data_IF_047236459856
#
_entry.id   IF_047236459856
#
_cell.length_a   1.000
_cell.length_b   1.000
_cell.length_c   1.000
_cell.angle_alpha   90.00
_cell.angle_beta   90.00
_cell.angle_gamma   90.00
#
_symmetry.space_group_name_H-M   'P 1'
#
loop_
_entity.id
_entity.type
_entity.pdbx_description
1 polymer ?
#
# COMPACT_ATOMS: atom_id res chain seq x y z
N UNK A 1 -15.01 11.44 1.83
CA UNK A 1 -14.21 10.77 2.48
C UNK A 1 -15.03 9.37 2.73
N UNK A 2 -14.41 8.63 2.23
CA UNK A 2 -14.82 6.82 2.85
C UNK A 2 -13.03 6.24 3.63
N UNK A 3 -13.43 6.53 4.74
CA UNK A 3 -12.30 6.07 5.44
C UNK A 3 -12.71 4.79 6.19
N UNK A 4 -12.49 3.42 5.53
CA UNK A 4 -12.66 2.03 5.90
C UNK A 4 -11.92 1.60 6.14
N UNK A 5 -11.52 0.97 8.00
CA UNK A 5 -10.74 0.30 8.10
C UNK A 5 -10.69 -0.45 8.47
N UNK A 6 -10.34 -2.07 8.95
CA UNK A 6 -10.45 -3.14 10.01
C UNK A 6 -9.23 -4.46 9.48
N UNK A 7 -9.67 -5.86 9.48
CA UNK A 7 -8.81 -7.22 9.49
C UNK A 7 -9.95 -7.55 8.82
N UNK A 8 -8.68 -8.14 8.06
CA UNK A 8 -8.80 -8.93 7.12
C UNK A 8 -7.96 -10.66 7.06
N UNK A 9 -8.72 -11.38 6.65
CA UNK A 9 -8.00 -12.68 6.44
C UNK A 9 -8.40 -13.80 5.46
N UNK A 10 -7.77 -13.97 4.66
CA UNK A 10 -7.26 -14.65 3.15
C UNK A 10 -7.12 -16.18 3.27
N UNK A 11 -7.71 -16.81 2.73
CA UNK A 11 -7.86 -18.64 2.58
C UNK A 11 -6.59 -18.74 2.22
N UNK A 12 -6.25 -17.87 0.91
CA UNK A 12 -4.56 -18.15 0.54
C UNK A 12 -3.50 -17.68 1.13
N UNK A 13 -3.66 -17.10 2.55
CA UNK A 13 -2.51 -17.44 3.51
C UNK A 13 -2.96 -17.72 4.80
N UNK A 14 -3.36 -19.10 5.18
CA UNK A 14 -3.65 -19.80 6.52
C UNK A 14 -2.45 -19.14 7.21
N UNK A 15 -3.26 -18.46 8.71
CA UNK A 15 -2.41 -17.95 9.87
C UNK A 15 -1.85 -16.87 10.01
N UNK A 16 -1.97 -16.26 8.88
CA UNK A 16 -2.00 -14.61 8.44
C UNK A 16 -2.98 -13.85 8.59
N UNK A 17 -3.03 -12.56 9.41
CA UNK A 17 -4.10 -11.85 9.38
C UNK A 17 -3.72 -10.73 8.94
N UNK A 18 -4.49 -9.58 8.37
CA UNK A 18 -4.07 -8.47 7.76
C UNK A 18 -4.63 -7.22 7.88
N UNK A 19 -4.28 -5.96 8.69
CA UNK A 19 -5.25 -4.74 8.28
C UNK A 19 -5.23 -4.24 7.18
N UNK A 20 -6.79 -3.86 6.96
CA UNK A 20 -6.48 -3.19 5.64
C UNK A 20 -7.51 -2.31 5.62
N UNK A 21 -7.29 -1.46 4.82
CA UNK A 21 -7.79 0.41 4.79
C UNK A 21 -8.08 0.85 3.33
N UNK A 22 -9.37 1.01 3.22
CA UNK A 22 -10.04 1.86 1.78
C UNK A 22 -10.36 3.41 2.01
N UNK A 23 -9.53 4.13 1.35
CA UNK A 23 -9.29 5.58 1.35
C UNK A 23 -9.93 6.16 0.22
N UNK A 24 -10.42 7.55 0.37
CA UNK A 24 -10.91 8.04 -0.78
C UNK A 24 -10.90 9.91 -0.73
N UNK A 25 -9.86 10.64 -1.19
CA UNK A 25 -9.76 11.50 -0.68
C UNK A 25 -9.23 12.42 -1.81
N UNK A 26 -9.84 13.21 -2.37
CA UNK A 26 -9.16 14.03 -3.38
C UNK A 26 -9.37 13.68 -4.61
N UNK A 27 -10.12 12.88 -5.08
CA UNK A 27 -10.70 12.15 -6.20
C UNK A 27 -9.90 11.03 -6.65
N UNK A 28 -8.65 10.50 -5.31
CA UNK A 28 -7.95 9.46 -5.72
C UNK A 28 -8.69 8.24 -4.48
N UNK A 29 -8.82 7.11 -4.93
CA UNK A 29 -9.23 5.97 -4.29
C UNK A 29 -7.61 5.68 -3.89
N UNK A 30 -7.18 4.89 -2.41
CA UNK A 30 -6.10 3.81 -2.28
C UNK A 30 -7.11 2.87 -1.36
N UNK A 31 -6.42 2.08 -1.78
CA UNK A 31 -6.52 0.64 -0.89
C UNK A 31 -5.07 0.16 -0.82
N UNK A 32 -4.98 0.13 0.81
CA UNK A 32 -4.09 -0.69 1.39
C UNK A 32 -3.89 -2.00 2.50
N UNK A 33 -2.95 -2.96 2.56
CA UNK A 33 -3.01 -3.67 3.11
C UNK A 33 -1.87 -3.83 4.09
N UNK A 34 -2.01 -4.24 5.34
CA UNK A 34 -0.97 -4.54 6.05
C UNK A 34 -0.95 -5.84 6.91
N UNK A 35 0.35 -6.81 6.69
CA UNK A 35 0.37 -8.01 7.06
C UNK A 35 0.90 -7.72 8.98
N UNK A 36 -0.15 -8.53 9.45
CA UNK A 36 0.18 -8.15 11.05
C UNK A 36 1.12 -8.48 11.57
N UNK A 37 1.64 -9.39 11.14
CA UNK A 37 3.33 -10.89 11.67
C UNK A 37 4.08 -9.35 10.71
N UNK A 38 4.24 -9.41 9.69
CA UNK A 38 5.61 -9.62 8.96
C UNK A 38 5.66 -7.85 9.07
N UNK A 39 4.51 -6.77 9.59
CA UNK A 39 4.59 -5.31 9.25
C UNK A 39 4.98 -5.03 7.97
N UNK A 40 5.23 -5.76 6.71
CA UNK A 40 4.85 -4.93 5.57
C UNK A 40 3.44 -4.91 5.43
N UNK A 41 3.45 -3.60 4.27
CA UNK A 41 2.56 -3.19 3.64
C UNK A 41 2.50 -3.08 2.62
N UNK A 42 1.16 -3.12 1.71
CA UNK A 42 1.22 -2.82 0.34
C UNK A 42 0.31 -1.91 -0.02
N UNK A 43 0.62 -1.11 -1.11
CA UNK A 43 -1.23 -0.23 -1.14
C UNK A 43 -1.18 -0.18 -2.55
N UNK A 44 -2.62 -0.06 -3.35
CA UNK A 44 -2.82 0.21 -4.65
C UNK A 44 -3.74 1.67 -4.56
N UNK A 45 -3.28 2.67 -5.40
CA UNK A 45 -3.84 3.80 -5.84
C UNK A 45 -5.00 3.61 -7.19
N UNK A 46 -6.01 4.16 -6.49
CA UNK A 46 -7.13 3.98 -7.53
C UNK A 46 -7.68 5.18 -8.08
N UNK A 47 -7.00 5.55 -9.03
CA UNK A 47 -7.26 6.82 -10.17
C UNK A 47 -8.19 6.82 -11.01
N UNK A 48 -8.53 5.41 -11.75
CA UNK A 48 -9.57 4.95 -12.50
C UNK A 48 -9.68 3.83 -12.77
N UNK A 49 -11.10 3.37 -11.90
CA UNK A 49 -11.88 1.93 -11.54
C UNK A 49 -12.00 0.99 -12.74
N UNK A 50 -12.28 1.73 -14.07
CA UNK A 50 -12.09 0.52 -14.90
C UNK A 50 -10.47 0.09 -15.59
N UNK A 51 -9.61 0.54 -15.19
CA UNK A 51 -8.16 -0.02 -15.39
C UNK A 51 -8.40 -1.82 -14.52
N UNK A 52 -9.03 -1.91 -13.75
CA UNK A 52 -8.94 -2.95 -12.88
C UNK A 52 -10.34 -3.67 -13.00
N UNK A 53 -11.54 -3.72 -13.72
CA UNK A 53 -12.55 -4.34 -14.55
C UNK A 53 -12.45 -5.05 -15.57
N UNK A 54 -13.42 -5.91 -15.88
CA UNK A 54 -13.07 -6.98 -16.87
C UNK A 54 -13.61 -5.53 -17.50
N UNK A 55 -13.34 -6.04 -19.10
CA UNK A 55 -14.26 -5.00 -20.37
C UNK A 55 -15.65 -5.35 -20.14
N UNK A 56 -16.53 -3.44 -20.67
CA UNK A 56 -17.30 -3.20 -20.58
C UNK A 56 -18.10 -3.30 -19.27
N UNK A 57 -17.30 -3.24 -17.98
CA UNK A 57 -17.84 -3.08 -16.91
C UNK A 57 -17.58 -1.56 -16.15
N UNK A 58 -19.07 -0.44 -16.13
CA UNK A 58 -18.69 0.83 -15.74
C UNK A 58 -19.36 1.14 -14.44
N UNK A 59 -18.82 0.42 -13.50
CA UNK A 59 -19.23 0.50 -12.38
C UNK A 59 -18.27 2.36 -11.20
N UNK A 60 -19.22 3.08 -10.93
CA UNK A 60 -18.76 4.36 -10.55
C UNK A 60 -17.56 3.81 -9.33
N UNK A 61 -16.14 4.51 -9.31
CA UNK A 61 -15.17 3.95 -8.21
C UNK A 61 -15.61 4.22 -6.51
N UNK A 62 -16.48 4.78 -6.10
CA UNK A 62 -17.21 4.71 -5.08
C UNK A 62 -17.54 3.66 -4.40
N UNK A 63 -18.68 3.15 -5.82
CA UNK A 63 -19.21 1.78 -5.08
C UNK A 63 -18.65 0.57 -5.08
N UNK A 64 -17.46 0.80 -6.18
CA UNK A 64 -16.64 -0.57 -6.12
C UNK A 64 -15.40 -0.24 -4.61
N UNK A 65 -15.18 0.77 -4.40
CA UNK A 65 -14.27 0.86 -3.54
C UNK A 65 -15.23 0.23 -1.59
N UNK A 66 -16.51 0.96 -2.25
CA UNK A 66 -17.16 0.61 -1.07
C UNK A 66 -17.51 -1.23 -1.02
N UNK A 67 -17.71 -1.64 -1.45
CA UNK A 67 -17.40 -3.09 -2.03
C UNK A 67 -16.20 -4.21 -2.07
N UNK A 68 -14.90 -3.39 -2.24
CA UNK A 68 -14.28 -3.86 -1.44
C UNK A 68 -13.84 -3.51 0.08
N UNK A 69 -13.98 -2.74 0.61
CA UNK A 69 -13.99 -2.57 1.87
C UNK A 69 -15.01 -3.64 2.44
N UNK A 70 -16.05 -3.81 2.14
CA UNK A 70 -17.46 -4.58 2.98
C UNK A 70 -17.06 -6.01 2.56
N UNK A 71 -16.38 -6.42 1.17
CA UNK A 71 -15.68 -8.05 1.13
C UNK A 71 -14.52 -8.37 1.90
N UNK A 72 -13.59 -7.37 2.15
CA UNK A 72 -12.53 -7.75 3.37
C UNK A 72 -12.87 -7.76 5.12
N UNK A 73 -13.69 -7.28 4.84
CA UNK A 73 -14.42 -7.20 6.66
C UNK A 73 -15.10 -8.25 6.81
N UNK A 74 -15.80 -8.78 6.00
CA UNK A 74 -16.74 -9.88 6.02
C UNK A 74 -15.99 -11.44 5.52
N UNK A 75 -16.16 -12.48 6.84
CA UNK A 75 -15.25 -13.29 6.89
C UNK A 75 -16.13 -14.34 6.12
N UNK A 76 -17.15 -14.44 5.21
CA UNK A 76 -17.92 -15.20 4.07
C UNK A 76 -17.04 -15.98 3.47
N UNK A 77 -17.27 -17.59 2.86
CA UNK A 77 -16.60 -18.02 1.84
C UNK A 77 -16.76 -17.26 0.54
N UNK A 78 -16.98 -15.81 0.35
CA UNK A 78 -17.12 -15.48 -0.77
C UNK A 78 -16.71 -14.39 -1.01
N UNK A 79 -15.12 -14.06 0.35
CA UNK A 79 -14.33 -12.91 0.77
C UNK A 79 -13.54 -12.63 -0.65
N UNK A 80 -12.95 -11.63 -0.82
CA UNK A 80 -12.02 -11.15 -1.24
C UNK A 80 -10.97 -12.10 -1.71
N UNK A 81 -10.42 -12.63 -2.97
CA UNK A 81 -9.32 -13.49 -2.72
C UNK A 81 -7.75 -12.73 -3.10
N UNK A 82 -6.96 -12.60 -1.97
CA UNK A 82 -5.53 -11.95 -2.24
C UNK A 82 -4.65 -13.56 -2.68
N UNK A 83 -4.17 -13.54 -4.03
CA UNK A 83 -2.89 -13.74 -4.53
C UNK A 83 -1.40 -13.09 -4.55
N UNK A 84 -0.30 -13.94 -4.03
CA UNK A 84 0.81 -13.24 -4.20
C UNK A 84 1.75 -13.64 -5.79
N UNK A 85 1.81 -12.50 -5.87
CA UNK A 85 2.66 -12.16 -7.32
C UNK A 85 4.15 -11.79 -7.12
N UNK A 86 5.26 -12.55 -7.66
CA UNK A 86 7.04 -12.60 -7.23
C UNK A 86 7.34 -13.00 -6.21
N UNK A 87 8.53 -12.43 -5.67
CA UNK A 87 8.75 -12.88 -4.41
C UNK A 87 8.24 -11.66 -2.97
N UNK A 88 7.26 -11.70 -3.30
CA UNK A 88 6.57 -10.71 -2.03
C UNK A 88 6.36 -9.33 -2.45
N UNK A 89 6.57 -8.84 -3.82
CA UNK A 89 6.88 -7.52 -4.00
C UNK A 89 5.44 -7.29 -4.55
N UNK A 90 4.48 -7.50 -5.03
CA UNK A 90 3.30 -7.40 -5.57
C UNK A 90 2.25 -8.53 -4.90
N UNK A 91 1.14 -7.78 -4.29
CA UNK A 91 -0.29 -8.40 -4.02
C UNK A 91 -1.36 -8.46 -4.76
N UNK A 92 -2.12 -9.50 -5.35
CA UNK A 92 -3.13 -9.31 -6.21
C UNK A 92 -4.53 -9.55 -5.27
N UNK A 93 -5.07 -8.63 -5.14
CA UNK A 93 -6.43 -8.48 -4.53
C UNK A 93 -7.75 -8.66 -5.92
N UNK A 94 -8.52 -9.88 -5.45
CA UNK A 94 -9.47 -10.29 -6.55
C UNK A 94 -10.81 -10.42 -5.94
N UNK A 95 -11.44 -9.04 -6.17
CA UNK A 95 -12.92 -8.76 -5.90
C UNK A 95 -13.93 -8.75 -6.31
N UNK A 96 -15.19 -9.88 -6.35
CA UNK A 96 -16.33 -10.27 -7.05
C UNK A 96 -17.03 -9.09 -6.58
N UNK A 97 -17.73 -8.25 -7.21
CA UNK A 97 -18.47 -7.23 -6.96
C UNK A 97 -20.20 -8.21 -7.38
N UNK A 98 -21.33 -8.50 -6.65
CA UNK A 98 -22.23 -9.22 -6.65
C UNK A 98 -23.39 -7.85 -6.98
N UNK A 99 -23.77 -7.23 -8.18
CA UNK A 99 -24.73 -7.28 -7.35
C UNK A 99 -26.47 -7.79 -8.58
N UNK A 100 -26.78 -7.75 -7.27
CA UNK A 100 -28.32 -8.69 -7.21
C UNK A 100 -29.89 -8.14 -8.19
N UNK A 101 -30.22 -7.80 -9.09
CA UNK A 101 -31.42 -7.89 -9.13
C UNK A 101 -32.23 -9.25 -9.40
N UNK A 102 -33.57 -9.52 -9.09
CA UNK A 102 -34.31 -10.43 -9.02
C UNK A 102 -33.71 -11.85 -10.24
N UNK A 103 -33.47 -11.26 -11.59
CA UNK A 103 -33.72 -12.23 -12.41
C UNK A 103 -32.27 -11.93 -13.34
N UNK A 104 -30.79 -11.34 -12.76
CA UNK A 104 -29.58 -10.84 -13.61
C UNK A 104 -28.33 -11.12 -12.12
N UNK A 105 -27.82 -12.39 -12.23
CA UNK A 105 -26.67 -12.62 -10.95
C UNK A 105 -25.67 -11.69 -12.05
N UNK A 106 -25.81 -10.77 -12.31
CA UNK A 106 -23.98 -9.88 -12.35
C UNK A 106 -23.17 -9.99 -11.39
N UNK A 107 -21.65 -10.62 -11.66
CA UNK A 107 -20.59 -10.52 -10.88
C UNK A 107 -19.54 -10.10 -11.08
N UNK A 108 -19.12 -8.82 -11.64
CA UNK A 108 -17.75 -8.76 -12.63
C UNK A 108 -16.84 -8.89 -10.99
N UNK A 109 -15.24 -9.22 -11.94
CA UNK A 109 -14.60 -9.33 -11.20
C UNK A 109 -13.51 -8.24 -11.45
N UNK A 110 -12.75 -7.91 -10.18
CA UNK A 110 -11.85 -6.50 -10.13
C UNK A 110 -10.69 -7.30 -9.31
N UNK A 111 -9.69 -6.99 -10.12
CA UNK A 111 -8.53 -7.31 -9.93
C UNK A 111 -7.59 -5.99 -9.76
N UNK A 112 -7.04 -6.25 -8.24
CA UNK A 112 -5.89 -4.72 -7.73
C UNK A 112 -4.87 -5.11 -7.29
N UNK A 113 -3.83 -4.78 -8.32
CA UNK A 113 -2.36 -4.87 -8.11
C UNK A 113 -1.71 -4.31 -6.58
N UNK A 114 -1.56 -3.88 -5.72
CA UNK A 114 -0.87 -3.95 -4.51
C UNK A 114 0.32 -3.97 -4.69
N UNK A 115 1.54 -2.84 -4.56
CA UNK A 115 2.91 -2.96 -4.57
C UNK A 115 3.28 -2.54 -3.06
N UNK A 116 4.09 -3.67 -2.80
CA UNK A 116 4.98 -2.96 -1.52
C UNK A 116 5.42 -1.68 -0.69
N UNK A 117 5.06 -1.20 -0.22
CA UNK A 117 5.45 0.18 0.18
C UNK A 117 6.86 -0.16 0.52
N UNK A 118 7.84 0.17 -0.40
CA UNK A 118 9.22 0.28 0.74
C UNK A 118 9.21 0.76 1.81
N UNK A 119 10.00 -0.14 2.70
CA UNK A 119 10.10 0.95 4.14
C UNK A 119 10.89 2.29 3.85
N UNK A 120 10.24 3.09 4.01
CA UNK A 120 10.51 4.80 4.49
C UNK A 120 11.76 4.17 5.88
N UNK A 121 12.43 4.82 5.56
CA UNK A 121 13.75 4.27 6.49
C UNK A 121 13.26 4.98 7.50
N UNK A 122 13.35 4.44 8.95
CA UNK A 122 12.21 4.66 10.09
C UNK A 122 13.06 6.52 10.41
N UNK A 123 12.03 7.26 10.80
CA UNK A 123 12.57 8.60 11.23
C UNK A 123 13.75 8.77 11.93
N UNK A 124 13.70 7.63 12.98
CA UNK A 124 15.37 7.45 13.28
C UNK A 124 16.28 6.97 12.46
N UNK A 125 16.40 6.16 11.90
CA UNK A 125 16.99 5.57 10.55
C UNK A 125 17.43 6.48 9.59
N UNK A 126 16.35 7.53 9.34
CA UNK A 126 16.58 8.71 8.41
C UNK A 126 17.16 9.81 8.85
N UNK A 127 17.36 9.91 10.47
CA UNK A 127 18.17 10.70 11.18
C UNK A 127 19.12 10.73 11.47
N UNK A 128 19.63 9.53 11.49
CA UNK A 128 20.97 8.93 11.72
C UNK A 128 21.85 8.72 10.67
N UNK A 129 21.23 8.54 9.88
CA UNK A 129 22.24 9.01 8.29
C UNK A 129 22.17 10.56 7.86
N UNK A 130 21.29 10.86 8.50
CA UNK A 130 21.86 12.38 7.98
C UNK A 130 22.36 13.09 9.25
N UNK A 131 22.57 12.87 10.90
CA UNK A 131 23.44 13.18 11.25
C UNK A 131 25.16 12.39 11.11
N UNK A 132 25.17 11.13 10.68
CA UNK A 132 26.37 10.78 9.99
C UNK A 132 26.93 11.62 8.87
N UNK A 133 26.31 11.74 7.44
CA UNK A 133 26.43 12.70 6.61
C UNK A 133 27.30 14.13 7.16
N UNK A 134 26.09 14.86 8.33
CA UNK A 134 26.47 16.07 9.04
C UNK A 134 28.10 15.96 9.49
N UNK A 135 28.30 14.82 10.22
CA UNK A 135 29.72 14.59 11.19
C UNK A 135 30.67 14.54 10.23
N UNK A 136 30.47 13.64 8.64
CA UNK A 136 31.79 13.69 8.40
C UNK A 136 31.83 15.16 7.62
N UNK A 137 30.63 16.05 6.86
CA UNK A 137 30.96 17.19 6.72
C UNK A 137 31.92 17.98 7.42
N UNK A 138 31.54 18.14 8.36
CA UNK A 138 31.83 18.57 10.04
C UNK A 138 33.29 18.18 10.06
N UNK A 139 34.19 17.34 9.91
CA UNK A 139 35.15 16.32 10.03
C UNK A 139 35.98 16.95 8.94
N UNK A 140 35.56 16.91 7.23
CA UNK A 140 36.11 17.43 6.72
C UNK A 140 36.39 19.02 6.34
N UNK A 141 35.70 19.88 6.61
CA UNK A 141 35.74 21.17 7.25
C UNK A 141 36.34 21.86 7.93
N UNK A 142 36.53 20.92 9.62
CA UNK A 142 37.66 21.29 10.50
C UNK A 142 39.30 21.14 9.97
N UNK A 143 39.04 20.17 8.92
CA UNK A 143 40.85 19.33 8.50
C UNK A 143 40.84 20.09 7.46
N UNK A 144 40.13 20.81 6.37
CA UNK A 144 40.37 22.01 5.49
C UNK A 144 40.75 23.35 6.29
N UNK A 145 40.01 23.45 7.61
CA UNK A 145 40.55 24.62 8.32
C UNK A 145 41.99 24.51 8.74
N UNK A 146 42.42 23.66 9.60
CA UNK A 146 43.56 23.17 9.84
C UNK A 146 44.81 23.55 8.89
N UNK A 147 44.37 22.37 7.68
CA UNK A 147 45.42 22.83 6.99
C UNK A 147 45.61 24.52 6.39
N UNK A 148 44.66 25.14 5.91
CA UNK A 148 44.57 26.73 5.26
C UNK A 148 45.68 27.17 6.11
N UNK A 149 45.12 26.82 8.43
CA UNK A 149 45.77 28.14 8.69
C UNK A 149 47.60 27.50 8.78
N UNK A 150 47.71 26.06 8.55
CA UNK A 150 49.37 25.90 8.22
C UNK A 150 49.89 26.64 7.33
N UNK A 151 49.25 26.80 6.41
CA UNK A 151 49.70 27.46 5.02
C UNK A 151 50.07 28.90 5.18
N UNK A 152 49.31 29.07 6.12
CA UNK A 152 49.19 31.06 6.49
C UNK A 152 50.14 31.43 7.35
N UNK A 153 50.91 30.27 8.28
CA UNK A 153 52.01 30.65 8.82
C UNK A 153 53.10 30.51 8.74
N UNK A 154 53.47 30.04 7.29
CA UNK A 154 54.81 29.58 6.83
C UNK A 154 55.08 30.86 5.54
#
# INVERSE_FOLDING_TARGET
MIEVEGDAAFESFPGENFRFGVEHAGGVGEIWLESQSSKKRWRCEVTDVAAFAPVDVVLPQKTVLHYVASAAANDTNLGPKLVREGEDETLQLEVLIKLGVADFAWAPKYIFSLTLVAPSLSPTEAQAEQITLLTAQVQDLQQEVKTLKQQMQT
#
